data_IF_523469493357
#
_entry.id   IF_523469493357
#
_cell.length_a   1.000
_cell.length_b   1.000
_cell.length_c   1.000
_cell.angle_alpha   90.00
_cell.angle_beta   90.00
_cell.angle_gamma   90.00
#
_symmetry.space_group_name_H-M   'P 1'
#
loop_
_entity.id
_entity.type
_entity.pdbx_description
1 polymer ?
#
# COMPACT_ATOMS: atom_id res chain seq x y z
N UNK A 1 -5.07 -22.43 -19.14
CA UNK A 1 -5.14 -22.24 -18.08
C UNK A 1 -5.44 -21.87 -17.31
N UNK A 2 -5.82 -21.72 -17.04
CA UNK A 2 -5.65 -21.64 -16.48
C UNK A 2 -5.70 -21.26 -15.30
N UNK A 3 -5.59 -20.94 -15.35
CA UNK A 3 -5.56 -20.42 -15.04
C UNK A 3 -5.84 -19.48 -14.36
N UNK A 4 -6.10 -19.35 -14.35
CA UNK A 4 -6.33 -18.45 -13.55
C UNK A 4 -7.28 -18.33 -12.97
N UNK A 5 -7.85 -19.30 -12.36
CA UNK A 5 -8.60 -19.39 -11.28
C UNK A 5 -8.29 -18.42 -10.39
N UNK A 6 -7.04 -18.38 -10.07
CA UNK A 6 -7.21 -17.06 -9.59
C UNK A 6 -6.86 -16.01 -10.28
N UNK A 7 -7.68 -16.00 -11.31
CA UNK A 7 -7.47 -14.87 -12.04
C UNK A 7 -7.73 -13.46 -11.42
N UNK A 8 -8.26 -13.81 -10.71
CA UNK A 8 -8.56 -12.30 -10.04
C UNK A 8 -7.07 -11.45 -9.77
N UNK A 9 -6.61 -12.35 -9.07
CA UNK A 9 -5.56 -12.15 -8.60
C UNK A 9 -4.24 -11.61 -9.70
N UNK A 10 -4.20 -12.30 -10.50
CA UNK A 10 -3.37 -12.28 -11.60
C UNK A 10 -3.95 -10.98 -12.66
N UNK A 11 -5.22 -10.35 -12.49
CA UNK A 11 -5.97 -9.02 -13.01
C UNK A 11 -5.37 -7.71 -12.16
N UNK A 12 -6.07 -7.41 -12.14
CA UNK A 12 -5.95 -5.68 -11.66
C UNK A 12 -5.35 -5.80 -10.20
N UNK A 13 -6.22 -6.63 -9.37
CA UNK A 13 -5.37 -6.73 -7.92
C UNK A 13 -4.75 -7.25 -7.73
N UNK A 14 -3.78 -8.45 -8.66
CA UNK A 14 -2.92 -9.06 -8.60
C UNK A 14 -1.19 -8.32 -8.69
N UNK A 15 -1.50 -7.36 -9.96
CA UNK A 15 -0.48 -6.25 -10.64
C UNK A 15 -0.33 -5.11 -9.53
N UNK A 16 -1.43 -4.46 -8.97
CA UNK A 16 -1.60 -3.77 -7.44
C UNK A 16 -0.68 -4.43 -6.36
N UNK A 17 -1.24 -5.98 -6.26
CA UNK A 17 -0.15 -6.46 -4.96
C UNK A 17 1.69 -6.45 -5.45
N UNK A 18 1.96 -6.92 -7.10
CA UNK A 18 3.01 -7.37 -7.15
C UNK A 18 3.63 -5.59 -6.83
N UNK A 19 2.99 -4.73 -7.80
CA UNK A 19 3.63 -3.86 -7.54
C UNK A 19 4.29 -3.12 -5.71
N UNK A 20 3.61 -3.35 -4.92
CA UNK A 20 3.01 -2.72 -3.58
C UNK A 20 4.11 -3.94 -2.58
N UNK A 21 4.37 -5.04 -3.54
CA UNK A 21 5.43 -5.77 -2.93
C UNK A 21 6.64 -5.60 -3.57
N UNK A 22 7.00 -4.42 -4.21
CA UNK A 22 8.09 -3.87 -4.11
C UNK A 22 8.44 -2.79 -3.75
N UNK A 23 8.08 -2.19 -2.73
CA UNK A 23 7.98 -1.20 -1.91
C UNK A 23 9.10 -1.76 -0.51
N UNK A 24 10.07 -1.41 -0.55
CA UNK A 24 10.86 -1.94 0.58
C UNK A 24 10.55 -1.29 1.94
N UNK A 25 10.63 -1.76 2.75
CA UNK A 25 10.68 -1.81 4.55
C UNK A 25 11.13 -0.31 4.73
N UNK A 26 10.64 0.86 5.56
CA UNK A 26 10.96 1.73 5.56
C UNK A 26 10.36 3.11 4.75
N UNK A 27 9.72 2.42 3.59
CA UNK A 27 9.08 3.45 2.62
C UNK A 27 7.92 3.33 2.33
N UNK A 28 7.18 4.29 1.77
CA UNK A 28 5.55 4.49 1.75
C UNK A 28 5.68 4.79 0.10
N UNK A 29 4.58 4.38 -0.31
CA UNK A 29 3.53 5.27 -1.43
C UNK A 29 2.47 5.28 -1.37
N UNK A 30 2.03 6.34 -1.88
CA UNK A 30 0.64 6.81 -2.01
C UNK A 30 -0.18 5.88 -2.75
N UNK A 31 -1.88 5.86 -2.65
CA UNK A 31 -2.64 4.94 -3.20
C UNK A 31 -2.64 5.76 -4.78
N UNK A 32 -2.49 6.71 -4.61
CA UNK A 32 -2.45 7.65 -5.88
C UNK A 32 -1.35 7.05 -7.31
N UNK A 33 -0.11 6.73 -6.06
CA UNK A 33 1.16 6.82 -6.85
C UNK A 33 1.15 5.25 -7.47
N UNK A 34 0.43 4.58 -6.47
CA UNK A 34 0.38 2.97 -7.11
C UNK A 34 -0.73 3.25 -8.23
N UNK A 35 -1.84 3.63 -8.46
CA UNK A 35 -2.38 3.29 -9.39
C UNK A 35 -1.93 3.97 -10.57
N UNK A 36 -0.95 4.97 -10.29
CA UNK A 36 -0.48 5.46 -11.67
C UNK A 36 0.39 4.81 -11.95
N UNK A 37 1.05 3.88 -10.69
CA UNK A 37 1.98 3.10 -11.58
C UNK A 37 1.66 1.79 -11.87
N UNK A 38 0.71 1.54 -11.90
CA UNK A 38 -0.17 0.42 -12.51
C UNK A 38 -0.68 0.24 -13.73
N UNK A 39 -1.49 1.37 -13.53
CA UNK A 39 -2.43 1.87 -14.69
C UNK A 39 -4.41 1.10 -14.81
N UNK A 40 -4.71 2.13 -15.51
CA UNK A 40 -6.13 1.36 -15.47
C UNK A 40 -6.92 1.05 -14.28
N UNK A 41 -6.42 2.27 -13.39
CA UNK A 41 -7.50 2.07 -12.45
C UNK A 41 -7.45 3.58 -11.47
N UNK A 42 -7.73 3.72 -10.34
CA UNK A 42 -7.84 4.50 -9.54
C UNK A 42 -7.35 4.23 -8.14
N UNK A 43 -6.87 5.78 -7.03
CA UNK A 43 -6.67 5.45 -6.53
C UNK A 43 -7.36 4.84 -5.35
N UNK A 44 -8.86 5.00 -5.47
CA UNK A 44 -9.56 4.28 -4.87
C UNK A 44 -9.52 2.95 -4.62
N UNK A 45 -9.33 2.84 -6.23
CA UNK A 45 -9.52 1.26 -6.73
C UNK A 45 -8.13 0.20 -5.42
N UNK A 46 -7.18 1.13 -5.61
CA UNK A 46 -5.75 0.46 -4.72
C UNK A 46 -6.74 0.70 -3.53
N UNK A 47 -7.12 1.62 -2.76
CA UNK A 47 -7.90 1.27 -1.34
C UNK A 47 -8.53 0.24 -1.56
N UNK A 48 -9.45 -0.46 -2.25
CA UNK A 48 -10.11 -1.80 -2.41
C UNK A 48 -9.28 -2.92 -2.30
N UNK A 49 -8.31 -2.34 -2.67
CA UNK A 49 -7.68 -3.88 -2.72
C UNK A 49 -6.78 -4.11 -1.99
N UNK A 50 -6.21 -3.26 -1.09
CA UNK A 50 -5.65 -3.14 0.32
C UNK A 50 -6.73 -3.73 1.17
N UNK A 51 -7.67 -3.33 1.15
CA UNK A 51 -8.47 -3.42 2.24
C UNK A 51 -8.87 -5.11 2.24
N UNK A 52 -9.21 -5.79 0.87
CA UNK A 52 -9.52 -6.86 0.61
C UNK A 52 -8.36 -7.48 0.19
N UNK A 53 -7.14 -7.56 0.80
CA UNK A 53 -5.79 -8.35 1.01
C UNK A 53 -5.79 -9.39 1.84
N UNK A 54 -6.14 -10.71 1.22
CA UNK A 54 -6.31 -12.13 2.07
C UNK A 54 -4.75 -12.48 2.63
N UNK A 55 -4.74 -12.77 4.25
CA UNK A 55 -3.85 -12.64 4.72
C UNK A 55 -2.63 -13.81 3.95
N UNK A 56 -2.84 -14.42 2.91
CA UNK A 56 -1.92 -15.34 2.86
C UNK A 56 -1.00 -14.88 1.46
N UNK A 57 -1.60 -13.43 1.21
CA UNK A 57 -0.71 -12.51 0.18
C UNK A 57 0.55 -12.47 0.20
N UNK A 58 0.65 -12.16 1.56
CA UNK A 58 1.86 -11.27 2.24
C UNK A 58 2.18 -10.32 1.03
N UNK A 59 1.12 -9.25 1.36
CA UNK A 59 1.36 -8.04 0.96
C UNK A 59 1.72 -7.29 1.78
N UNK A 60 2.85 -6.46 1.74
CA UNK A 60 2.86 -5.32 2.75
C UNK A 60 2.04 -3.94 2.37
N UNK A 61 0.62 -4.19 2.83
CA UNK A 61 -0.14 -3.12 2.60
C UNK A 61 -0.01 -1.88 3.79
N UNK A 62 0.55 -1.94 4.68
CA UNK A 62 0.95 -0.64 5.53
C UNK A 62 1.49 0.32 4.62
N UNK A 63 2.42 -0.29 3.46
CA UNK A 63 3.34 0.59 3.41
C UNK A 63 2.99 1.50 2.20
N UNK A 64 1.33 1.65 1.98
CA UNK A 64 0.18 2.42 1.03
C UNK A 64 -0.43 3.55 2.08
N UNK A 65 -0.12 4.51 1.68
CA UNK A 65 -0.40 5.58 2.55
C UNK A 65 -1.75 6.67 1.80
N UNK A 66 -2.43 7.53 2.38
CA UNK A 66 -2.84 8.32 1.89
C UNK A 66 -2.10 10.02 1.17
N UNK A 67 -2.51 11.04 0.46
CA UNK A 67 -1.87 11.45 -0.04
C UNK A 67 -0.85 12.74 0.87
N UNK A 68 -1.64 12.42 1.76
CA UNK A 68 -1.21 13.25 2.57
C UNK A 68 -0.15 12.97 3.81
N UNK A 69 0.49 11.41 3.32
CA UNK A 69 1.39 10.51 4.45
C UNK A 69 0.47 10.45 5.54
N UNK A 70 -0.57 10.38 5.98
CA UNK A 70 -1.87 9.36 6.64
C UNK A 70 -2.11 8.10 6.47
N UNK A 71 -2.13 7.16 7.52
CA UNK A 71 -2.70 5.89 7.79
C UNK A 71 -4.21 5.95 7.62
N UNK A 72 -4.75 5.28 6.50
CA UNK A 72 -6.42 4.99 6.44
C UNK A 72 -7.24 4.48 7.75
N UNK A 73 -8.24 4.82 7.98
CA UNK A 73 -8.83 4.76 9.04
C UNK A 73 -9.25 3.65 8.56
N UNK A 74 -9.77 2.14 9.32
CA UNK A 74 -10.02 1.48 8.97
C UNK A 74 -11.53 1.05 9.44
N UNK A 75 -12.35 0.04 8.79
CA UNK A 75 -13.85 0.32 9.37
C UNK A 75 -13.52 -0.52 10.62
N UNK A 76 -12.63 -1.47 10.89
CA UNK A 76 -12.73 -2.59 11.42
C UNK A 76 -11.82 -1.63 12.62
N UNK A 77 -11.68 -0.47 13.18
CA UNK A 77 -11.24 0.24 14.43
C UNK A 77 -9.49 0.05 14.76
N UNK A 78 -9.06 -1.08 14.49
CA UNK A 78 -7.52 -0.90 14.82
C UNK A 78 -6.80 -1.11 13.64
N UNK A 79 -7.43 -0.79 12.43
CA UNK A 79 -6.17 -0.89 11.64
C UNK A 79 -5.45 0.06 11.13
N UNK A 80 -6.25 1.58 11.41
CA UNK A 80 -4.82 2.24 11.62
C UNK A 80 -3.44 2.55 12.49
N UNK A 81 -4.17 1.97 13.64
CA UNK A 81 -3.12 1.53 14.84
C UNK A 81 -2.09 0.84 14.24
N UNK A 82 -2.55 -0.66 13.73
CA UNK A 82 -1.83 -1.25 13.50
C UNK A 82 -0.85 -1.55 11.96
N UNK A 83 -1.31 -0.70 11.21
CA UNK A 83 -0.47 0.01 9.98
C UNK A 83 0.08 0.98 10.56
N UNK A 84 0.26 1.75 11.65
CA UNK A 84 1.43 2.84 12.47
C UNK A 84 2.33 2.25 12.56
N UNK A 85 2.17 1.15 13.71
CA UNK A 85 2.96 0.10 14.15
C UNK A 85 3.60 -0.56 13.69
N UNK A 86 3.49 -1.20 12.49
CA UNK A 86 4.33 -1.64 11.49
C UNK A 86 5.23 -0.77 10.69
N UNK A 87 5.02 0.47 10.59
CA UNK A 87 5.64 0.66 9.50
C UNK A 87 6.58 1.68 10.89
N UNK A 88 5.94 1.56 11.90
CA UNK A 88 7.05 1.88 13.15
C UNK A 88 7.79 0.97 13.03
N UNK A 89 7.48 -0.15 12.94
CA UNK A 89 8.85 -1.61 13.47
C UNK A 89 9.77 -1.09 12.24
N UNK A 90 9.49 -0.50 11.04
CA UNK A 90 10.26 -0.39 9.67
C UNK A 90 11.23 0.84 9.69
N UNK A 91 10.95 1.22 10.88
CA UNK A 91 11.93 2.97 10.65
C UNK A 91 11.41 4.39 10.37
N UNK A 92 9.85 4.08 10.03
CA UNK A 92 9.27 5.46 9.83
C UNK A 92 8.60 5.92 11.05
N UNK A 93 8.97 7.32 11.40
CA UNK A 93 8.92 8.25 12.36
C UNK A 93 7.55 9.17 11.56
N UNK A 94 6.47 8.74 12.76
CA UNK A 94 5.32 9.82 12.51
C UNK A 94 5.23 10.96 13.24
N UNK A 95 4.65 12.05 12.94
CA UNK A 95 5.08 13.53 13.47
C UNK A 95 3.85 13.38 14.59
N UNK A 96 3.73 14.77 15.31
CA UNK A 96 2.84 14.40 16.08
C UNK A 96 1.24 14.26 15.82
N UNK A 97 1.18 14.80 14.55
CA UNK A 97 -0.20 15.16 13.71
C UNK A 97 -0.26 13.36 13.56
N UNK A 98 1.16 12.50 13.81
CA UNK A 98 0.04 11.32 13.16
C UNK A 98 0.44 11.27 11.30
N UNK A 99 1.33 11.87 10.75
CA UNK A 99 1.42 11.94 9.33
C UNK A 99 3.00 11.62 9.39
N UNK A 100 3.11 11.27 8.11
CA UNK A 100 4.67 10.82 7.68
C UNK A 100 4.71 11.73 6.91
N UNK A 101 6.13 12.16 6.84
CA UNK A 101 6.75 12.84 5.68
C UNK A 101 7.34 12.63 4.35
N UNK A 102 6.30 12.50 3.73
CA UNK A 102 6.14 12.07 2.29
C UNK A 102 7.65 12.11 1.29
N UNK A 103 8.43 13.56 1.67
CA UNK A 103 9.85 14.06 1.21
C UNK A 103 10.76 13.14 1.37
N UNK A 104 10.81 12.22 3.05
CA UNK A 104 11.68 11.65 3.33
C UNK A 104 11.40 10.12 3.40
N UNK A 105 10.39 9.88 3.42
CA UNK A 105 9.86 7.94 3.19
C UNK A 105 9.28 7.86 1.50
N UNK A 106 8.65 8.49 1.03
CA UNK A 106 8.31 7.93 -0.28
C UNK A 106 8.98 7.20 -0.86
N UNK A 107 8.74 6.08 -1.32
CA UNK A 107 9.28 5.39 -2.42
C UNK A 107 9.19 5.71 -3.47
N UNK A 108 10.51 5.98 -4.52
CA UNK A 108 10.31 6.46 -5.76
C UNK A 108 11.21 5.09 -6.68
N UNK A 109 10.54 4.68 -7.34
CA UNK A 109 10.73 3.21 -7.90
C UNK A 109 11.69 3.80 -8.70
N UNK A 110 13.06 2.80 -8.99
CA UNK A 110 14.69 3.09 -9.26
C UNK A 110 14.07 3.16 -10.82
N UNK A 111 14.82 4.36 -11.26
CA UNK A 111 15.27 4.49 -12.94
C UNK A 111 15.11 3.17 -14.04
N UNK A 112 14.52 2.79 -14.58
CA UNK A 112 15.26 1.63 -15.25
C UNK A 112 15.47 0.63 -14.70
#
# INVERSE_FOLDING_TARGET
MARRGKGDTSGLYGRIYDYVRRVPPGRVVTYGQVAAAVGGCTARTVGYAMAATPFWEEVPWQRVVNSRGEVSARRHGDGDRQQQRLLESEGVVFDARGGIDLRRYRWEEPDG
#
